data_IF_032239815426
#
_entry.id   IF_032239815426
#
_cell.length_a   1.000
_cell.length_b   1.000
_cell.length_c   1.000
_cell.angle_alpha   90.00
_cell.angle_beta   90.00
_cell.angle_gamma   90.00
#
_symmetry.space_group_name_H-M   'P 1'
#
loop_
_entity.id
_entity.type
_entity.pdbx_description
1 polymer ?
#
# COMPACT_ATOMS: atom_id res chain seq x y z
N UNK A 1 -10.17 -1.29 -0.88
CA UNK A 1 -11.36 -0.51 -0.26
C UNK A 1 -11.01 0.81 -0.67
N UNK A 2 -9.75 1.34 -0.01
CA UNK A 2 -8.66 2.63 -0.41
C UNK A 2 -8.42 3.20 -1.78
N UNK A 3 -8.39 2.00 -2.58
CA UNK A 3 -8.06 2.15 -4.25
C UNK A 3 -9.75 2.79 -4.70
N UNK A 4 -10.68 1.71 -4.43
CA UNK A 4 -11.84 2.36 -4.94
C UNK A 4 -12.54 3.41 -4.41
N UNK A 5 -12.26 4.07 -3.33
CA UNK A 5 -12.33 5.15 -2.66
C UNK A 5 -11.68 6.32 -3.61
N UNK A 6 -10.54 6.45 -3.99
CA UNK A 6 -9.39 7.21 -4.57
C UNK A 6 -9.59 7.31 -6.21
N UNK A 7 -10.05 6.35 -6.92
CA UNK A 7 -10.54 5.95 -8.10
C UNK A 7 -12.34 6.79 -7.96
N UNK A 8 -12.61 7.32 -7.52
CA UNK A 8 -14.49 7.36 -7.40
C UNK A 8 -14.44 8.71 -6.68
N UNK A 9 -13.37 9.49 -5.92
CA UNK A 9 -13.24 10.28 -4.93
C UNK A 9 -14.26 10.32 -3.99
N UNK A 10 -14.22 9.27 -3.32
CA UNK A 10 -14.96 8.62 -2.12
C UNK A 10 -14.37 9.12 -0.82
N UNK A 11 -14.79 9.71 0.25
CA UNK A 11 -13.76 9.78 1.73
C UNK A 11 -13.17 8.30 1.79
N UNK A 12 -11.81 8.27 2.61
CA UNK A 12 -11.73 6.73 3.22
C UNK A 12 -11.94 7.27 4.57
N UNK A 13 -12.97 6.95 5.03
CA UNK A 13 -13.43 6.76 6.46
C UNK A 13 -14.22 8.67 6.45
N UNK A 14 -13.21 9.01 7.58
CA UNK A 14 -13.79 10.59 7.54
C UNK A 14 -12.42 11.36 6.92
N UNK A 15 -11.76 10.60 6.12
CA UNK A 15 -10.16 11.70 5.02
C UNK A 15 -10.91 12.00 4.12
N UNK A 16 -10.89 13.24 2.77
CA UNK A 16 -10.86 13.33 2.10
C UNK A 16 -10.34 12.72 1.59
N UNK A 17 -10.29 11.93 0.16
CA UNK A 17 -9.25 11.73 -0.90
C UNK A 17 -9.41 12.49 -1.88
N UNK A 18 -8.40 12.50 -2.78
CA UNK A 18 -8.05 13.23 -3.97
C UNK A 18 -8.65 12.34 -5.35
N UNK A 19 -9.68 12.27 -5.99
CA UNK A 19 -10.25 11.46 -7.19
C UNK A 19 -8.94 11.24 -8.22
N UNK A 20 -8.90 10.09 -8.84
CA UNK A 20 -8.15 9.85 -9.66
C UNK A 20 -8.19 8.53 -10.34
N UNK A 21 -7.01 7.99 -11.37
CA UNK A 21 -6.91 7.18 -11.56
C UNK A 21 -5.86 6.07 -10.77
N UNK A 22 -6.08 5.07 -10.43
CA UNK A 22 -5.36 3.89 -9.51
C UNK A 22 -4.53 2.86 -10.24
N UNK A 23 -3.47 2.54 -10.43
CA UNK A 23 -2.63 1.05 -10.92
C UNK A 23 -2.27 0.46 -9.46
N UNK A 24 -3.27 -0.84 -9.47
CA UNK A 24 -2.95 -1.88 -8.11
C UNK A 24 -2.07 -2.64 -9.24
N UNK A 25 -0.65 -2.95 -8.49
CA UNK A 25 0.10 -4.20 -9.06
C UNK A 25 -0.11 -4.87 -7.93
N UNK A 26 -0.98 -6.16 -7.96
CA UNK A 26 -1.42 -7.18 -7.45
C UNK A 26 -0.82 -8.55 -7.29
N UNK A 27 0.93 -8.23 -7.14
CA UNK A 27 1.66 -9.55 -7.85
C UNK A 27 1.85 -11.14 -7.18
N UNK A 28 0.69 -11.00 -6.06
CA UNK A 28 0.48 -12.51 -5.04
C UNK A 28 -1.10 -13.34 -5.48
N UNK A 29 -1.61 -12.04 -6.17
CA UNK A 29 -3.07 -13.42 -6.52
C UNK A 29 -3.08 -13.00 -7.76
N UNK A 30 -4.28 -13.56 -8.56
CA UNK A 30 -4.68 -14.21 -9.77
C UNK A 30 -6.07 -12.62 -9.92
N UNK A 31 -5.97 -12.75 -11.54
CA UNK A 31 -7.00 -12.24 -11.76
C UNK A 31 -8.53 -12.25 -11.16
N UNK A 32 -8.76 -13.38 -11.19
CA UNK A 32 -9.98 -14.25 -11.17
C UNK A 32 -10.06 -13.81 -8.96
N UNK A 33 -9.49 -14.24 -8.09
CA UNK A 33 -8.72 -13.50 -7.00
C UNK A 33 -9.32 -12.04 -6.76
N UNK A 34 -8.98 -11.06 -7.42
CA UNK A 34 -8.95 -9.71 -7.44
C UNK A 34 -10.31 -9.28 -8.10
N UNK A 35 -11.04 -10.20 -9.31
CA UNK A 35 -12.39 -9.99 -9.42
C UNK A 35 -13.06 -10.17 -8.56
N UNK A 36 -13.58 -11.18 -7.84
CA UNK A 36 -14.20 -11.74 -6.58
C UNK A 36 -14.28 -10.48 -5.42
N UNK A 37 -13.06 -10.09 -4.97
CA UNK A 37 -12.64 -9.46 -4.14
C UNK A 37 -13.02 -8.14 -4.60
N UNK A 38 -13.46 -7.81 -5.37
CA UNK A 38 -13.96 -6.16 -6.43
C UNK A 38 -15.27 -6.59 -6.20
N UNK A 39 -15.83 -7.66 -6.76
CA UNK A 39 -17.28 -7.53 -6.85
C UNK A 39 -17.89 -7.72 -5.18
N UNK A 40 -17.23 -8.05 -4.27
CA UNK A 40 -17.41 -7.85 -2.63
C UNK A 40 -17.65 -6.38 -2.31
N UNK A 41 -16.95 -5.68 -3.26
CA UNK A 41 -16.76 -4.27 -2.67
C UNK A 41 -17.83 -3.30 -3.40
N UNK A 42 -18.13 -3.86 -5.22
CA UNK A 42 -18.92 -3.08 -5.83
C UNK A 42 -19.27 -3.70 -6.72
N UNK A 43 -20.16 -3.57 -6.95
CA UNK A 43 -21.22 -3.94 -8.42
C UNK A 43 -20.73 -3.24 -9.83
N UNK A 44 -20.28 -2.08 -9.85
CA UNK A 44 -19.64 -1.75 -10.82
C UNK A 44 -18.15 -1.02 -10.74
N UNK A 45 -17.35 -2.10 -10.78
CA UNK A 45 -15.87 -1.46 -11.00
C UNK A 45 -15.78 -0.29 -11.86
N UNK A 46 -15.28 0.77 -11.17
CA UNK A 46 -14.56 1.64 -12.31
C UNK A 46 -13.92 1.91 -13.10
N UNK A 47 -13.83 2.05 -13.99
CA UNK A 47 -12.39 2.27 -15.07
C UNK A 47 -11.31 2.76 -14.93
N UNK A 48 -11.29 3.62 -14.07
CA UNK A 48 -10.27 4.30 -13.41
C UNK A 48 -9.31 3.48 -12.32
N UNK A 49 -9.60 2.86 -12.10
CA UNK A 49 -9.04 1.26 -11.23
C UNK A 49 -8.49 0.17 -12.39
N UNK A 50 -7.27 0.58 -12.28
CA UNK A 50 -6.46 -1.07 -13.27
C UNK A 50 -5.93 -1.41 -12.46
N UNK A 51 -5.45 -2.72 -12.47
CA UNK A 51 -4.48 -3.81 -11.99
C UNK A 51 -4.06 -4.40 -13.04
N UNK A 52 -2.75 -4.79 -12.52
CA UNK A 52 -2.05 -5.72 -13.23
C UNK A 52 -1.42 -7.26 -11.98
N UNK A 53 -0.88 -8.33 -12.50
CA UNK A 53 -0.62 -9.44 -11.58
C UNK A 53 0.76 -9.62 -12.17
N UNK A 54 1.53 -9.16 -12.99
CA UNK A 54 3.33 -9.07 -13.25
C UNK A 54 3.72 -7.59 -13.53
N UNK A 55 4.76 -7.43 -12.81
CA UNK A 55 5.80 -6.42 -12.81
C UNK A 55 6.91 -6.86 -12.75
N UNK A 56 8.05 -5.97 -13.65
CA UNK A 56 9.45 -5.89 -13.39
C UNK A 56 10.08 -5.87 -12.32
N UNK A 57 11.22 -6.16 -11.72
CA UNK A 57 11.57 -5.75 -10.56
C UNK A 57 12.41 -4.21 -10.17
N UNK A 58 12.63 -3.69 -9.43
CA UNK A 58 12.72 -2.33 -9.05
C UNK A 58 14.15 -2.38 -9.79
N UNK A 59 15.23 -3.15 -9.92
CA UNK A 59 16.17 -2.57 -10.87
C UNK A 59 16.02 -3.33 -12.46
N UNK A 60 15.38 -3.35 -12.78
CA UNK A 60 15.30 -4.20 -14.13
C UNK A 60 13.86 -3.80 -14.62
N UNK A 61 13.22 -2.62 -14.67
CA UNK A 61 12.30 -1.89 -14.92
C UNK A 61 11.07 -1.95 -14.83
N UNK A 62 10.82 -1.81 -13.61
CA UNK A 62 9.51 -1.44 -12.35
C UNK A 62 9.31 -0.41 -13.05
N UNK A 63 10.17 0.78 -12.65
CA UNK A 63 10.11 2.41 -12.84
C UNK A 63 9.62 2.52 -14.31
N UNK A 64 10.11 2.09 -15.23
CA UNK A 64 10.01 2.43 -16.76
C UNK A 64 8.15 2.17 -16.90
N UNK A 65 7.96 0.50 -16.59
CA UNK A 65 6.82 0.35 -16.33
C UNK A 65 5.08 1.28 -16.18
N UNK A 66 6.28 1.88 -14.51
CA UNK A 66 4.79 3.21 -14.37
C UNK A 66 4.96 4.21 -14.59
N UNK A 67 6.39 4.47 -15.49
CA UNK A 67 6.12 5.80 -15.83
C UNK A 67 5.73 5.58 -17.34
N UNK A 68 5.49 4.31 -18.10
CA UNK A 68 4.44 4.11 -19.13
C UNK A 68 3.42 4.10 -19.04
N UNK A 69 2.81 3.82 -17.57
CA UNK A 69 1.44 4.02 -17.42
C UNK A 69 1.23 5.22 -17.10
N UNK A 70 1.56 5.97 -16.38
CA UNK A 70 1.79 7.38 -16.37
C UNK A 70 1.74 8.00 -17.35
N UNK A 71 1.99 8.26 -18.11
CA UNK A 71 2.18 9.02 -19.70
C UNK A 71 0.77 8.57 -20.55
N UNK A 72 0.24 7.32 -20.23
CA UNK A 72 -1.25 6.52 -21.26
C UNK A 72 -1.81 7.08 -20.27
N UNK A 73 -1.92 7.51 -18.63
CA UNK A 73 -2.55 7.37 -17.32
C UNK A 73 -2.34 8.84 -16.51
N UNK A 74 -2.35 9.90 -17.43
CA UNK A 74 -1.86 11.14 -16.70
C UNK A 74 -2.89 11.47 -15.17
N UNK A 75 -3.79 11.13 -14.94
CA UNK A 75 -4.54 11.52 -14.30
C UNK A 75 -4.48 10.85 -12.46
N UNK A 76 -3.72 10.00 -12.96
CA UNK A 76 -3.21 9.21 -11.88
C UNK A 76 -2.83 9.75 -10.84
N UNK A 77 -3.24 9.28 -9.51
CA UNK A 77 -3.16 9.45 -8.06
C UNK A 77 -2.55 8.61 -7.63
N UNK A 78 -2.31 7.19 -7.59
CA UNK A 78 -1.93 6.02 -6.51
C UNK A 78 -1.71 4.91 -7.49
N UNK A 79 -0.28 4.51 -6.40
CA UNK A 79 0.08 3.49 -7.51
C UNK A 79 0.11 2.38 -5.94
N UNK A 80 -0.16 1.65 -6.35
CA UNK A 80 0.11 0.19 -5.33
C UNK A 80 0.47 -0.84 -5.73
N UNK A 81 1.67 -1.30 -4.54
CA UNK A 81 2.68 -2.42 -5.09
C UNK A 81 2.49 -3.45 -3.94
N UNK A 82 1.67 -4.40 -4.13
CA UNK A 82 1.41 -5.56 -3.49
C UNK A 82 1.97 -7.07 -3.55
N UNK A 83 3.05 -7.72 -3.52
CA UNK A 83 3.66 -6.88 -2.43
C UNK A 83 5.05 -6.42 -2.53
N UNK A 84 5.49 -5.28 -2.04
CA UNK A 84 7.43 -5.17 -2.07
C UNK A 84 8.18 -5.47 -2.30
N UNK A 85 7.98 -7.09 -1.41
CA UNK A 85 8.98 -8.25 -1.88
C UNK A 85 8.96 -8.94 -2.94
N UNK A 86 8.09 -8.50 -3.97
CA UNK A 86 7.68 -9.03 -5.16
C UNK A 86 8.78 -8.40 -6.27
N UNK A 87 8.93 -7.27 -6.05
CA UNK A 87 9.46 -6.32 -6.89
C UNK A 87 11.02 -5.92 -6.41
N UNK A 88 11.56 -6.38 -5.21
CA UNK A 88 12.89 -6.27 -4.80
C UNK A 88 13.58 -7.15 -5.77
N UNK A 89 14.83 -6.69 -6.07
CA UNK A 89 15.83 -7.72 -6.65
C UNK A 89 16.81 -8.73 -5.65
N UNK A 90 17.01 -9.77 -6.01
CA UNK A 90 17.78 -10.85 -5.12
C UNK A 90 19.36 -9.96 -5.00
N UNK A 91 19.06 -9.20 -3.76
CA UNK A 91 20.86 -8.64 -3.35
C UNK A 91 21.18 -9.93 -2.44
N UNK A 92 22.82 -9.73 -2.62
CA UNK A 92 23.19 -9.83 -1.28
C UNK A 92 23.24 -9.48 -0.23
N UNK A 93 23.05 -10.88 0.86
CA UNK A 93 22.31 -10.33 2.33
C UNK A 93 23.26 -9.24 2.96
N UNK A 94 24.61 -8.62 2.46
CA UNK A 94 25.59 -8.09 2.52
C UNK A 94 25.60 -6.83 3.72
N UNK A 95 24.07 -5.97 2.82
CA UNK A 95 23.78 -4.46 2.89
C UNK A 95 22.14 -4.29 3.30
N UNK A 96 21.65 -5.21 3.67
CA UNK A 96 20.29 -4.78 3.29
C UNK A 96 19.72 -3.73 3.68
N UNK A 97 20.18 -2.56 4.93
CA UNK A 97 19.75 -1.76 5.15
C UNK A 97 19.88 -0.31 4.11
N UNK A 98 21.24 -0.98 3.47
CA UNK A 98 21.50 0.23 2.14
C UNK A 98 20.66 -0.13 0.84
N UNK A 99 20.26 -1.33 0.59
CA UNK A 99 19.74 -1.96 -0.47
C UNK A 99 17.62 -1.50 0.15
N UNK A 100 17.36 -1.39 0.71
CA UNK A 100 16.00 -1.54 1.17
C UNK A 100 15.71 0.28 1.04
N UNK A 101 17.09 1.26 1.91
CA UNK A 101 17.24 2.53 1.44
C UNK A 101 17.00 2.61 0.14
N UNK A 102 17.79 2.64 -1.06
CA UNK A 102 17.89 2.32 -2.21
C UNK A 102 16.71 2.34 -2.87
N UNK A 103 15.87 0.76 -2.53
CA UNK A 103 14.69 0.57 -3.33
C UNK A 103 13.87 1.90 -3.19
N UNK A 104 13.50 2.05 -1.49
CA UNK A 104 12.60 2.89 -1.76
C UNK A 104 12.90 4.04 -2.00
N UNK A 105 13.98 4.86 -2.26
CA UNK A 105 14.42 6.14 -2.58
C UNK A 105 14.06 6.26 -4.26
N UNK A 106 14.00 5.03 -4.92
CA UNK A 106 13.69 5.09 -6.07
C UNK A 106 12.36 5.24 -6.42
N UNK A 107 11.64 4.59 -5.40
CA UNK A 107 10.09 4.77 -5.65
C UNK A 107 9.80 6.27 -5.21
N UNK A 108 10.20 6.84 -4.20
CA UNK A 108 9.97 7.95 -3.32
C UNK A 108 10.43 8.68 -4.67
N UNK A 109 11.51 9.14 -5.39
CA UNK A 109 11.87 9.89 -6.47
C UNK A 109 10.77 10.11 -7.64
N UNK A 110 10.56 8.61 -7.78
CA UNK A 110 9.12 8.76 -8.77
C UNK A 110 7.82 9.15 -8.16
N UNK A 111 7.82 9.50 -6.92
CA UNK A 111 6.29 9.91 -6.64
C UNK A 111 6.52 11.43 -6.44
N UNK A 112 7.60 11.85 -6.09
CA UNK A 112 7.54 13.19 -6.14
C UNK A 112 7.77 13.93 -7.38
N UNK A 113 8.18 13.05 -8.29
CA UNK A 113 8.65 13.75 -9.92
C UNK A 113 7.27 13.87 -10.61
N UNK A 114 6.54 12.68 -10.39
CA UNK A 114 4.84 12.17 -10.80
C UNK A 114 3.90 12.94 -10.13
N UNK A 115 4.00 13.91 -8.91
CA UNK A 115 2.96 13.98 -7.64
C UNK A 115 2.04 13.18 -7.47
N UNK A 116 2.40 11.52 -7.50
CA UNK A 116 1.28 10.96 -7.02
C UNK A 116 2.17 9.97 -5.85
N UNK A 117 0.88 9.28 -5.19
CA UNK A 117 1.26 8.38 -4.05
C UNK A 117 1.62 7.00 -4.91
N UNK A 118 2.64 6.40 -3.87
CA UNK A 118 3.09 5.07 -4.08
C UNK A 118 2.79 4.56 -2.89
N UNK A 119 1.79 3.67 -2.85
CA UNK A 119 1.60 2.73 -1.43
C UNK A 119 1.80 1.08 -1.68
N UNK A 120 3.32 0.88 -0.89
CA UNK A 120 4.18 -0.37 -0.50
C UNK A 120 3.10 -1.02 0.39
N UNK A 121 2.75 -2.34 0.00
CA UNK A 121 2.29 -3.21 0.82
C UNK A 121 3.82 -4.24 1.24
N UNK A 122 3.51 -4.32 2.50
CA UNK A 122 4.75 -5.29 2.97
C UNK A 122 4.35 -6.16 4.12
N UNK A 123 4.61 -7.45 5.05
CA UNK A 123 4.79 -8.31 5.76
C UNK A 123 5.16 -7.80 6.81
N UNK A 124 4.39 -8.17 8.20
CA UNK A 124 5.29 -8.02 9.24
C UNK A 124 5.65 -9.12 10.15
N UNK A 125 6.60 -8.91 10.72
CA UNK A 125 7.12 -10.16 11.18
C UNK A 125 6.23 -10.61 12.18
N UNK A 126 6.99 -12.31 12.42
CA UNK A 126 6.14 -12.88 12.94
C UNK A 126 6.49 -12.77 14.93
N UNK A 127 7.73 -12.00 14.61
CA UNK A 127 7.98 -12.21 16.17
C UNK A 127 7.50 -10.68 16.97
N UNK A 128 6.60 -10.52 18.18
CA UNK A 128 5.91 -9.84 18.70
C UNK A 128 6.87 -8.42 19.32
N UNK A 129 6.45 -7.11 19.29
CA UNK A 129 7.09 -5.95 19.96
C UNK A 129 6.24 -5.13 20.18
N UNK A 130 6.55 -4.01 21.37
CA UNK A 130 5.59 -3.56 21.99
C UNK A 130 5.28 -2.55 21.11
N UNK A 131 6.88 -1.84 20.18
CA UNK A 131 6.38 -1.27 18.98
C UNK A 131 5.96 -1.71 17.88
N UNK A 132 4.90 -1.01 17.21
CA UNK A 132 4.17 -1.93 16.02
C UNK A 132 5.22 -1.39 15.02
N UNK A 133 5.88 -0.52 15.17
CA UNK A 133 6.97 -0.22 13.96
C UNK A 133 8.29 -0.82 14.09
N UNK A 134 8.60 -1.14 14.62
CA UNK A 134 9.48 -2.56 14.81
C UNK A 134 9.44 -4.21 14.29
N UNK A 135 8.07 -3.90 14.08
CA UNK A 135 7.01 -5.50 13.10
C UNK A 135 7.21 -5.39 12.06
N UNK A 136 7.98 -4.11 11.67
CA UNK A 136 8.03 -4.29 10.18
C UNK A 136 9.09 -4.77 9.42
N UNK A 137 8.75 -6.07 8.73
CA UNK A 137 10.54 -7.07 7.83
C UNK A 137 11.04 -6.33 7.67
N UNK A 138 12.10 -6.88 7.54
CA UNK A 138 13.50 -6.22 6.77
C UNK A 138 14.28 -5.36 7.60
N UNK A 139 14.49 -4.02 6.97
CA UNK A 139 15.54 -3.24 8.23
C UNK A 139 14.63 -2.12 8.00
N UNK A 140 15.23 -1.03 9.08
CA UNK A 140 14.84 0.05 9.60
C UNK A 140 14.87 1.06 8.22
N UNK A 141 15.89 0.61 7.58
CA UNK A 141 15.69 1.62 6.15
C UNK A 141 14.72 1.64 5.06
N UNK A 142 13.88 0.65 5.34
CA UNK A 142 12.36 0.67 4.75
C UNK A 142 11.51 1.89 5.53
N UNK A 143 11.27 1.87 6.81
CA UNK A 143 10.53 2.64 7.40
C UNK A 143 10.93 4.07 7.79
N UNK A 144 12.69 4.36 7.11
CA UNK A 144 13.04 6.00 7.28
C UNK A 144 13.38 6.43 6.08
N UNK A 145 12.91 5.31 4.44
CA UNK A 145 12.86 6.24 3.69
C UNK A 145 11.33 6.63 3.52
N UNK A 146 10.39 5.69 3.43
CA UNK A 146 8.96 6.25 3.68
C UNK A 146 8.41 7.70 3.95
N UNK A 147 7.72 8.30 3.55
CA UNK A 147 7.58 9.46 4.02
C UNK A 147 6.43 9.43 4.89
N UNK A 148 5.50 8.29 5.13
CA UNK A 148 4.41 7.76 6.35
C UNK A 148 4.72 6.34 6.20
N UNK A 149 4.10 5.66 7.20
CA UNK A 149 4.40 4.43 7.90
C UNK A 149 2.71 4.01 8.26
N UNK A 150 2.36 2.86 7.86
CA UNK A 150 1.04 2.54 8.53
C UNK A 150 1.25 1.07 8.71
N UNK A 151 0.96 0.07 10.28
CA UNK A 151 0.97 -0.71 10.99
C UNK A 151 -0.22 -1.30 10.59
N UNK A 152 -0.91 -2.09 10.43
CA UNK A 152 -2.02 -2.44 10.59
C UNK A 152 -1.99 -3.73 11.66
N UNK A 153 -2.72 -4.25 13.17
CA UNK A 153 -2.58 -4.98 13.43
C UNK A 153 -3.48 -5.64 14.16
N UNK A 154 -3.95 -7.01 14.29
CA UNK A 154 -4.91 -7.39 14.91
C UNK A 154 -4.87 -8.00 16.02
N UNK A 155 -5.52 -8.06 17.26
CA UNK A 155 -5.21 -8.91 18.73
C UNK A 155 -4.90 -10.13 18.25
N UNK A 156 -6.24 -11.21 17.34
CA UNK A 156 -5.98 -12.31 17.33
C UNK A 156 -6.34 -12.41 15.67
N UNK A 157 -6.35 -13.81 15.80
CA UNK A 157 -7.10 -14.07 14.04
C UNK A 157 -8.09 -14.05 13.93
N UNK A 158 -9.21 -14.16 14.60
CA UNK A 158 -10.05 -14.46 15.16
C UNK A 158 -11.19 -12.55 15.28
N UNK A 159 -10.13 -11.93 15.27
CA UNK A 159 -11.01 -10.63 16.11
C UNK A 159 -11.27 -10.40 14.51
N UNK A 160 -12.21 -9.51 15.12
CA UNK A 160 -13.02 -8.68 13.73
C UNK A 160 -12.31 -6.95 14.22
N UNK A 161 -11.59 -6.76 14.86
CA UNK A 161 -11.03 -5.37 15.55
C UNK A 161 -9.36 -5.14 15.17
N UNK A 162 -9.40 -4.34 14.28
CA UNK A 162 -7.58 -3.99 14.15
C UNK A 162 -7.40 -2.46 15.02
N UNK A 163 -5.89 -2.44 15.24
CA UNK A 163 -5.22 -1.03 15.63
C UNK A 163 -4.71 -0.73 14.10
N UNK A 164 -4.89 0.23 13.04
CA UNK A 164 -3.60 1.10 12.42
C UNK A 164 -2.95 2.25 12.63
N UNK A 165 -1.96 1.44 13.35
CA UNK A 165 -0.60 2.78 13.84
C UNK A 165 -0.17 3.55 12.96
N UNK A 166 -0.58 4.53 12.46
CA UNK A 166 -0.14 5.59 11.70
C UNK A 166 1.41 6.96 12.39
N UNK A 167 2.54 6.42 11.29
CA UNK A 167 3.35 7.59 11.51
C UNK A 167 3.72 8.15 10.11
N UNK A 168 4.44 9.74 10.58
CA UNK A 168 5.02 10.26 9.12
C UNK A 168 5.42 11.15 9.35
N UNK A 169 6.14 12.04 8.41
CA UNK A 169 6.59 13.23 9.04
C UNK A 169 6.11 14.07 8.38
N UNK A 170 5.04 14.00 7.61
CA UNK A 170 3.70 15.36 7.97
C UNK A 170 2.21 14.84 8.30
N UNK A 171 2.76 14.10 9.11
CA UNK A 171 1.63 13.83 9.82
C UNK A 171 1.49 13.24 11.20
N UNK A 172 0.55 13.25 11.83
CA UNK A 172 0.90 13.03 13.39
C UNK A 172 0.95 12.26 14.03
N UNK A 173 1.36 11.01 14.55
CA UNK A 173 1.08 9.91 15.00
C UNK A 173 0.09 9.59 15.87
N UNK A 174 -0.68 8.62 15.22
CA UNK A 174 -1.99 8.20 15.91
C UNK A 174 -2.55 7.24 15.52
N UNK A 175 -3.15 6.36 15.98
CA UNK A 175 -3.78 5.32 16.07
C UNK A 175 -5.32 5.17 15.82
N UNK A 176 -5.94 4.60 14.69
CA UNK A 176 -7.08 4.37 14.42
C UNK A 176 -7.76 2.83 14.51
N UNK A 177 -8.57 2.89 15.75
CA UNK A 177 -9.22 1.66 15.79
C UNK A 177 -10.29 1.20 14.78
N UNK A 178 -10.15 0.21 14.01
CA UNK A 178 -11.01 -0.27 13.00
C UNK A 178 -12.06 -1.88 12.77
N UNK A 179 -12.99 -1.94 12.40
CA UNK A 179 -13.67 -3.04 12.47
C UNK A 179 -13.90 -3.38 11.71
N UNK A 180 -13.53 -5.10 11.13
CA UNK A 180 -13.57 -5.27 10.03
C UNK A 180 -15.73 -5.74 9.77
N UNK A 181 -16.21 -5.39 8.51
CA UNK A 181 -17.21 -5.55 8.40
C UNK A 181 -17.40 -6.83 7.40
N UNK A 182 -17.93 -8.14 7.87
CA UNK A 182 -18.21 -9.49 7.25
C UNK A 182 -19.16 -9.53 6.26
N UNK A 183 -19.83 -8.57 6.21
CA UNK A 183 -20.94 -8.44 4.63
C UNK A 183 -20.41 -7.61 3.92
N UNK A 184 -19.82 -6.36 3.93
CA UNK A 184 -19.48 -5.49 3.45
C UNK A 184 -18.03 -5.72 3.07
N UNK A 185 -17.02 -6.48 3.54
CA UNK A 185 -15.86 -6.66 3.45
C UNK A 185 -14.83 -5.66 3.91
N UNK A 186 -15.38 -4.56 3.84
CA UNK A 186 -14.59 -3.35 4.55
C UNK A 186 -14.19 -2.91 6.11
N UNK A 187 -12.89 -2.21 6.32
CA UNK A 187 -12.68 -2.09 7.64
C UNK A 187 -13.55 -0.52 7.98
N UNK A 188 -13.91 -0.49 8.88
CA UNK A 188 -15.00 0.97 9.52
C UNK A 188 -14.25 1.09 10.84
N UNK A 189 -14.04 3.03 10.38
CA UNK A 189 -13.73 3.60 11.39
C UNK A 189 -14.01 3.51 12.90
N UNK A 190 -13.86 3.15 13.77
CA UNK A 190 -14.63 2.87 15.06
C UNK A 190 -13.69 4.18 16.09
N UNK A 191 -12.79 4.55 16.21
CA UNK A 191 -12.14 5.84 16.61
C UNK A 191 -10.75 5.65 16.42
N UNK A 192 -10.53 7.44 16.36
CA UNK A 192 -9.27 8.27 15.90
C UNK A 192 -8.39 8.63 17.61
N UNK A 193 -7.53 8.17 17.54
CA UNK A 193 -6.18 8.42 18.82
C UNK A 193 -5.04 8.70 18.89
#
# INVERSE_FOLDING_TARGET
WLCLCVSQGLPLWNFATTQGEVLYLSLEDSFQRIQTRLFDLTEDAPPTLHFAIMADTLKHGLEQQIEQFLAEHPNTKLVVIDTLQRVRSAGSDSNLYANDYQDIGLLKKLADKRHIAILLIHHLRKLHDDDPMNMISGSTGLSGAADSTFVLQKNSRLANIASLHCTGRDIADRTLKLEFGEEDHVWKLLEDS
#
